data_IF_783951705327
#
_entry.id   IF_783951705327
#
_cell.length_a   1.000
_cell.length_b   1.000
_cell.length_c   1.000
_cell.angle_alpha   90.00
_cell.angle_beta   90.00
_cell.angle_gamma   90.00
#
_symmetry.space_group_name_H-M   'P 1'
#
loop_
_entity.id
_entity.type
_entity.pdbx_description
1 polymer ?
#
# COMPACT_ATOMS: atom_id res chain seq x y z
N UNK A 1 1.65 21.38 -17.56
CA UNK A 1 1.83 20.69 -16.22
C UNK A 1 3.40 20.58 -16.33
N UNK A 2 4.15 20.76 -15.59
CA UNK A 2 5.82 20.49 -14.77
C UNK A 2 5.55 19.26 -13.93
N UNK A 3 7.04 18.66 -14.44
CA UNK A 3 7.39 17.59 -13.83
C UNK A 3 7.12 17.34 -12.34
N UNK A 4 7.40 18.28 -11.71
CA UNK A 4 7.60 18.82 -10.63
C UNK A 4 6.16 18.59 -9.60
N UNK A 5 5.49 18.90 -10.12
CA UNK A 5 4.14 19.16 -9.70
C UNK A 5 3.16 18.18 -9.77
N UNK A 6 3.52 17.04 -11.47
CA UNK A 6 2.83 16.45 -11.77
C UNK A 6 3.44 15.18 -10.20
N UNK A 7 4.63 14.85 -9.89
CA UNK A 7 4.71 14.29 -8.64
C UNK A 7 4.51 14.37 -7.26
N UNK A 8 4.40 15.94 -7.19
CA UNK A 8 3.52 16.38 -5.87
C UNK A 8 2.32 15.84 -5.64
N UNK A 9 1.62 15.48 -7.28
CA UNK A 9 -0.30 15.31 -6.41
C UNK A 9 -0.06 13.85 -6.64
N UNK A 10 1.20 13.17 -7.59
CA UNK A 10 0.41 11.70 -7.36
C UNK A 10 1.12 11.77 -5.74
N UNK A 11 2.28 11.88 -5.06
CA UNK A 11 2.58 11.74 -4.00
C UNK A 11 1.34 11.55 -2.45
N UNK A 12 1.24 12.67 -3.18
CA UNK A 12 -0.21 13.14 -2.23
C UNK A 12 -1.24 12.23 -2.15
N UNK A 13 -1.88 11.69 -3.39
CA UNK A 13 -2.69 11.05 -3.56
C UNK A 13 -2.10 9.56 -3.60
N UNK A 14 -1.45 9.37 -3.33
CA UNK A 14 -0.46 7.85 -3.42
C UNK A 14 -0.77 7.49 -1.71
N UNK A 15 0.17 8.66 -0.47
CA UNK A 15 -0.16 8.36 0.27
C UNK A 15 -1.52 8.00 1.24
N UNK A 16 -2.45 8.87 0.48
CA UNK A 16 -3.88 8.98 0.99
C UNK A 16 -4.72 7.63 0.79
N UNK A 17 -4.17 7.05 -0.74
CA UNK A 17 -4.39 5.70 -1.22
C UNK A 17 -3.72 4.48 -0.50
N UNK A 18 -3.03 4.88 0.23
CA UNK A 18 -1.91 4.17 0.96
C UNK A 18 -2.70 4.01 2.45
N UNK A 19 -2.77 4.92 3.07
CA UNK A 19 -3.99 4.42 3.97
C UNK A 19 -5.30 4.42 4.05
N UNK A 20 -5.88 4.39 2.79
CA UNK A 20 -6.85 3.51 2.43
C UNK A 20 -6.80 2.26 2.48
N UNK A 21 -5.61 1.59 1.83
CA UNK A 21 -5.70 0.56 1.82
C UNK A 21 -4.84 -0.52 2.96
N UNK A 22 -4.34 0.64 4.31
CA UNK A 22 -4.40 -0.01 5.34
C UNK A 22 -5.40 -0.43 6.14
N UNK A 23 -6.29 0.75 5.95
CA UNK A 23 -7.37 0.66 6.85
C UNK A 23 -8.40 -0.12 5.88
N UNK A 24 -8.21 -0.82 5.38
CA UNK A 24 -9.38 -1.33 4.59
C UNK A 24 -8.44 -3.20 4.66
N UNK A 25 -7.15 -3.13 4.77
CA UNK A 25 -6.00 -4.45 5.16
C UNK A 25 -6.51 -4.26 6.93
N UNK A 26 -7.03 -4.30 7.70
CA UNK A 26 -7.06 -3.74 9.23
C UNK A 26 -8.35 -4.01 8.94
N UNK A 27 -9.46 -4.00 8.06
CA UNK A 27 -11.05 -4.05 8.83
C UNK A 27 -11.09 -5.23 8.33
N UNK A 28 -9.71 -5.85 6.97
CA UNK A 28 -10.21 -7.59 6.83
C UNK A 28 -10.24 -8.65 7.72
N UNK A 29 -8.82 -8.18 8.13
CA UNK A 29 -8.26 -8.61 9.57
C UNK A 29 -9.53 -8.49 10.73
N UNK A 30 -9.94 -7.59 11.67
CA UNK A 30 -10.96 -7.61 12.11
C UNK A 30 -12.03 -8.49 11.73
N UNK A 31 -12.42 -8.36 10.51
CA UNK A 31 -13.77 -9.54 10.40
C UNK A 31 -12.90 -10.74 10.05
N UNK A 32 -12.23 -11.00 9.69
CA UNK A 32 -11.90 -12.90 10.14
C UNK A 32 -12.09 -12.88 11.67
N UNK A 33 -11.44 -12.22 12.38
CA UNK A 33 -11.29 -11.91 14.19
C UNK A 33 -13.05 -12.20 14.68
N UNK A 34 -13.57 -11.39 14.07
CA UNK A 34 -14.68 -11.45 14.40
C UNK A 34 -15.81 -12.74 14.32
N UNK A 35 -15.36 -13.52 13.44
CA UNK A 35 -15.90 -14.72 13.72
C UNK A 35 -15.94 -15.83 14.53
N UNK A 36 -14.36 -15.86 15.48
CA UNK A 36 -14.60 -16.21 16.28
C UNK A 36 -14.34 -15.73 17.63
N UNK A 37 -14.37 -14.47 18.07
CA UNK A 37 -14.08 -13.84 18.86
C UNK A 37 -15.22 -12.15 19.11
N UNK A 38 -15.27 -11.56 20.29
CA UNK A 38 -16.12 -10.84 20.73
C UNK A 38 -15.74 -9.48 19.86
N UNK A 39 -16.68 -8.73 19.36
CA UNK A 39 -16.26 -7.37 18.40
C UNK A 39 -15.50 -6.56 18.92
N UNK A 40 -15.19 -6.32 20.32
CA UNK A 40 -14.23 -5.30 20.79
C UNK A 40 -12.64 -6.12 20.89
N UNK A 41 -12.39 -7.52 20.79
CA UNK A 41 -11.40 -8.04 20.63
C UNK A 41 -10.78 -8.67 19.10
N UNK A 42 -11.83 -8.36 18.31
CA UNK A 42 -11.63 -8.08 17.19
C UNK A 42 -11.26 -6.63 16.51
N UNK A 43 -11.72 -5.71 17.10
CA UNK A 43 -11.03 -4.41 16.46
C UNK A 43 -9.81 -4.22 17.20
N UNK A 44 -9.54 -4.68 18.64
CA UNK A 44 -8.56 -4.04 19.25
C UNK A 44 -7.40 -5.11 19.07
N UNK A 45 -7.46 -5.90 17.89
CA UNK A 45 -7.10 -7.09 17.79
C UNK A 45 -4.73 -7.38 17.82
N UNK A 46 -4.88 -6.07 17.66
CA UNK A 46 -3.60 -5.34 17.30
C UNK A 46 -2.63 -4.99 18.46
N UNK A 47 -3.64 -5.13 19.96
CA UNK A 47 -2.97 -4.56 20.86
C UNK A 47 -3.20 -6.21 21.98
N UNK A 48 -3.19 -7.18 20.87
CA UNK A 48 -2.63 -8.34 22.02
C UNK A 48 -1.83 -9.15 21.14
N UNK A 49 -1.12 -8.39 20.08
CA UNK A 49 0.08 -9.07 19.52
C UNK A 49 1.49 -8.83 19.72
N UNK A 50 1.98 -9.80 20.10
CA UNK A 50 3.48 -9.77 20.37
C UNK A 50 4.50 -8.86 19.47
N UNK A 51 4.00 -8.89 18.23
CA UNK A 51 4.65 -8.12 17.18
C UNK A 51 4.21 -7.07 16.58
N UNK A 52 3.85 -5.95 17.70
CA UNK A 52 2.96 -4.69 17.29
C UNK A 52 4.38 -3.80 16.66
N UNK A 53 5.86 -4.06 16.90
CA UNK A 53 6.99 -2.99 16.21
C UNK A 53 6.60 -3.34 14.69
N UNK A 54 6.38 -4.74 14.23
CA UNK A 54 6.43 -5.88 13.25
C UNK A 54 5.14 -4.80 12.05
N UNK A 55 4.04 -4.62 12.83
CA UNK A 55 3.04 -3.64 12.32
C UNK A 55 3.45 -2.21 12.04
N UNK A 56 3.87 -1.63 13.12
CA UNK A 56 4.61 -0.37 13.41
C UNK A 56 5.56 0.09 12.01
N UNK A 57 6.35 -0.73 11.72
CA UNK A 57 7.15 -0.62 10.92
C UNK A 57 6.59 -1.11 9.06
N UNK A 58 6.09 -1.83 9.22
CA UNK A 58 5.31 -2.07 7.76
C UNK A 58 4.76 -1.67 7.79
N UNK A 59 3.88 -0.41 8.69
CA UNK A 59 2.90 0.70 8.19
C UNK A 59 3.46 1.66 7.60
N UNK A 60 4.69 2.04 8.57
CA UNK A 60 5.94 3.20 7.46
C UNK A 60 6.39 2.92 6.05
N UNK A 61 6.74 1.34 6.22
CA UNK A 61 7.34 0.76 4.83
C UNK A 61 6.16 1.12 3.78
N UNK A 62 5.15 0.72 3.98
CA UNK A 62 3.98 0.87 2.82
C UNK A 62 3.62 2.70 2.82
N UNK A 63 3.93 3.56 3.92
CA UNK A 63 3.74 4.92 3.65
C UNK A 63 4.32 5.27 2.75
N UNK A 64 5.81 4.85 2.97
CA UNK A 64 7.08 4.80 2.37
C UNK A 64 6.88 5.00 0.23
N UNK A 65 6.33 3.79 0.19
CA UNK A 65 6.42 3.15 -0.76
C UNK A 65 4.85 3.75 -0.99
N UNK A 66 4.33 4.07 -0.85
CA UNK A 66 2.99 5.49 -1.53
C UNK A 66 3.81 6.68 -1.77
N UNK A 67 4.70 7.06 -0.87
CA UNK A 67 4.98 7.76 -1.25
C UNK A 67 6.08 7.72 -2.29
N UNK A 68 6.99 7.02 -2.79
CA UNK A 68 7.72 7.11 -3.31
C UNK A 68 7.06 6.60 -5.05
N UNK A 69 6.13 5.87 -5.03
CA UNK A 69 5.31 5.42 -6.11
C UNK A 69 4.16 5.96 -6.67
N UNK A 70 3.88 6.85 -5.87
CA UNK A 70 2.91 7.60 -5.76
C UNK A 70 3.37 9.23 -6.94
N UNK A 71 4.91 9.60 -6.94
CA UNK A 71 5.53 10.11 -7.24
C UNK A 71 5.70 9.92 -8.64
N UNK A 72 5.82 8.70 -8.67
CA UNK A 72 6.37 7.75 -10.10
C UNK A 72 4.82 7.72 -10.80
N UNK A 73 3.88 7.78 -10.57
CA UNK A 73 2.54 7.34 -10.80
C UNK A 73 1.93 8.69 -11.48
N UNK A 74 2.17 9.70 -10.39
CA UNK A 74 1.96 11.37 -11.05
C UNK A 74 2.24 11.61 -12.16
N UNK A 75 3.95 11.28 -12.69
CA UNK A 75 4.69 11.51 -13.66
C UNK A 75 4.22 10.71 -14.77
N UNK A 76 4.03 9.43 -14.72
CA UNK A 76 3.37 8.31 -15.73
C UNK A 76 2.34 8.49 -16.40
N UNK A 77 1.62 9.13 -15.36
CA UNK A 77 0.01 9.45 -15.56
C UNK A 77 -0.15 10.65 -16.52
N UNK A 78 0.24 11.89 -15.93
CA UNK A 78 0.24 13.32 -16.06
C UNK A 78 1.08 13.95 -16.76
N UNK A 79 1.96 13.43 -16.63
CA UNK A 79 3.17 13.59 -18.05
C UNK A 79 3.76 12.77 -19.11
N UNK A 80 3.44 11.54 -19.01
CA UNK A 80 3.76 10.67 -20.31
C UNK A 80 2.30 10.00 -20.54
N UNK A 81 1.60 10.42 -20.30
CA UNK A 81 0.31 10.30 -20.69
C UNK A 81 -0.26 8.27 -20.69
N UNK A 82 0.80 8.19 -19.83
CA UNK A 82 -0.09 6.62 -19.43
C UNK A 82 -1.55 6.15 -18.74
N UNK A 83 -1.90 4.96 -19.26
CA UNK A 83 -3.38 4.69 -19.03
C UNK A 83 -3.52 4.60 -17.34
N UNK A 84 -4.62 5.41 -16.89
CA UNK A 84 -4.25 5.72 -15.60
C UNK A 84 -4.96 4.52 -14.48
N UNK A 85 -6.03 3.52 -15.19
CA UNK A 85 -6.25 2.30 -14.91
C UNK A 85 -5.00 1.31 -14.68
N UNK A 86 -4.55 1.13 -15.35
CA UNK A 86 -3.41 0.39 -15.73
C UNK A 86 -2.35 0.42 -14.53
N UNK A 87 -1.72 2.11 -14.72
CA UNK A 87 -0.65 2.68 -13.97
C UNK A 87 -1.20 2.27 -12.61
N UNK A 88 -2.41 2.64 -12.48
CA UNK A 88 -3.04 2.59 -10.91
C UNK A 88 -2.93 1.11 -10.18
N UNK A 89 -3.12 -0.08 -11.15
CA UNK A 89 -3.32 -1.08 -10.56
C UNK A 89 -1.72 -1.49 -10.03
N UNK A 90 -0.77 -1.18 -11.06
CA UNK A 90 0.41 -1.81 -11.14
C UNK A 90 1.33 -1.01 -9.81
N UNK A 91 0.68 0.61 -9.97
CA UNK A 91 1.55 1.16 -8.47
C UNK A 91 1.12 0.56 -7.13
N UNK A 92 -0.13 -0.09 -7.51
CA UNK A 92 -1.21 -0.06 -6.03
C UNK A 92 -0.25 -1.95 -5.54
N UNK A 93 0.27 -2.78 -6.75
CA UNK A 93 1.12 -3.75 -6.48
C UNK A 93 2.03 -3.43 -6.09
N UNK A 94 2.80 -2.62 -6.40
CA UNK A 94 4.56 -2.55 -6.38
C UNK A 94 4.25 -2.04 -4.62
N UNK A 95 3.64 -1.02 -4.41
CA UNK A 95 3.27 -0.69 -3.27
C UNK A 95 3.11 -1.61 -1.80
N UNK A 96 2.06 -2.80 -2.28
CA UNK A 96 1.52 -3.74 -1.91
C UNK A 96 3.30 -4.21 -1.29
N UNK A 97 3.64 -4.68 -2.98
CA UNK A 97 4.89 -5.81 -2.50
C UNK A 97 6.23 -5.00 -1.75
N UNK A 98 6.24 -4.39 -2.15
CA UNK A 98 7.65 -2.73 -1.08
C UNK A 98 7.40 -3.31 -0.15
N UNK A 99 6.12 -2.66 0.40
CA UNK A 99 6.03 -2.34 1.65
C UNK A 99 6.08 -3.70 2.60
N UNK A 100 5.58 -4.57 2.15
CA UNK A 100 5.47 -5.78 2.79
C UNK A 100 6.94 -6.74 2.84
N UNK A 101 7.65 -6.55 1.62
CA UNK A 101 9.29 -7.11 1.69
C UNK A 101 9.55 -6.38 2.92
N UNK A 102 9.71 -4.92 2.68
CA UNK A 102 10.75 -3.52 3.50
C UNK A 102 10.09 -4.29 5.18
N UNK A 103 8.50 -4.36 5.66
CA UNK A 103 8.08 -5.01 6.67
C UNK A 103 8.28 -6.25 7.18
N UNK A 104 8.60 -7.17 6.46
CA UNK A 104 9.15 -8.79 6.50
C UNK A 104 10.21 -8.72 6.88
N UNK A 105 11.12 -7.61 6.09
CA UNK A 105 12.70 -8.04 6.14
C UNK A 105 12.82 -7.48 8.01
N UNK A 106 12.09 -6.89 8.99
CA UNK A 106 12.69 -6.42 9.86
C UNK A 106 12.11 -7.89 11.01
N UNK A 107 11.20 -8.72 10.88
CA UNK A 107 10.34 -9.62 11.91
C UNK A 107 11.72 -11.05 11.37
N UNK A 108 12.38 -10.81 10.04
CA UNK A 108 13.39 -11.78 9.51
C UNK A 108 14.73 -11.31 10.46
N UNK A 109 14.57 -10.13 10.07
CA UNK A 109 15.91 -9.48 11.28
C UNK A 109 15.56 -10.18 12.58
N UNK A 110 14.73 -9.86 13.10
CA UNK A 110 14.71 -9.97 14.77
C UNK A 110 14.72 -11.82 15.17
N UNK A 111 14.36 -12.30 14.25
CA UNK A 111 13.81 -13.90 14.38
C UNK A 111 14.00 -14.87 13.62
N UNK A 112 14.08 -14.29 12.39
CA UNK A 112 14.18 -15.09 10.95
C UNK A 112 16.16 -15.76 10.98
N UNK A 113 17.16 -14.70 11.22
CA UNK A 113 18.46 -14.79 11.42
C UNK A 113 18.78 -15.90 12.52
N UNK A 114 18.35 -15.81 13.97
CA UNK A 114 18.30 -17.00 14.76
C UNK A 114 18.14 -18.44 14.68
N UNK A 115 16.75 -18.41 13.34
CA UNK A 115 16.72 -19.72 13.09
C UNK A 115 17.45 -20.29 11.91
N UNK A 116 18.61 -19.66 11.11
CA UNK A 116 19.18 -19.92 10.57
C UNK A 116 20.06 -21.99 10.76
N UNK A 117 19.67 -22.73 10.22
CA UNK A 117 20.23 -23.96 10.62
C UNK A 117 18.93 -24.80 11.18
N UNK A 118 18.07 -24.54 11.55
CA UNK A 118 16.80 -25.63 12.17
C UNK A 118 16.45 -25.95 11.25
N UNK A 119 15.30 -26.63 11.29
CA UNK A 119 14.57 -27.61 10.23
C UNK A 119 13.29 -26.28 9.59
N UNK A 120 12.94 -25.03 10.25
CA UNK A 120 12.70 -23.85 9.48
C UNK A 120 13.16 -23.08 8.49
N UNK A 121 12.57 -22.64 7.70
CA UNK A 121 13.26 -22.35 6.15
C UNK A 121 12.98 -20.45 6.30
N UNK A 122 13.55 -19.38 7.02
CA UNK A 122 13.39 -18.49 7.96
C UNK A 122 12.90 -17.17 6.26
N UNK A 123 13.49 -17.69 5.03
CA UNK A 123 13.86 -16.96 3.91
C UNK A 123 11.85 -17.30 3.59
N UNK A 124 11.82 -17.99 3.35
CA UNK A 124 10.39 -19.03 2.89
C UNK A 124 9.50 -18.30 4.03
N UNK A 125 9.59 -18.32 5.38
CA UNK A 125 8.51 -18.06 6.34
C UNK A 125 8.53 -16.57 6.35
N UNK A 126 9.37 -15.71 6.25
CA UNK A 126 9.73 -14.07 5.98
C UNK A 126 9.89 -13.10 4.30
N UNK A 127 9.57 -14.15 3.91
CA UNK A 127 9.79 -13.76 2.44
C UNK A 127 8.31 -13.96 1.69
N UNK A 128 8.56 -15.21 1.47
CA UNK A 128 7.88 -16.07 0.41
C UNK A 128 6.09 -16.12 0.75
N UNK A 129 5.88 -17.00 2.09
CA UNK A 129 4.70 -16.57 2.59
C UNK A 129 4.06 -15.58 2.81
N UNK A 130 4.75 -14.81 3.25
CA UNK A 130 4.07 -12.75 3.54
C UNK A 130 3.70 -12.36 2.47
N UNK A 131 4.44 -12.57 0.96
CA UNK A 131 4.21 -12.24 -0.23
C UNK A 131 2.76 -12.82 -0.61
N UNK A 132 2.97 -13.91 -0.34
CA UNK A 132 1.91 -14.94 -1.33
C UNK A 132 0.55 -14.28 -0.63
N UNK A 133 0.64 -14.59 0.49
CA UNK A 133 -0.61 -14.23 1.17
C UNK A 133 -1.31 -12.97 1.61
N UNK A 134 -0.10 -11.36 1.48
CA UNK A 134 -0.54 -10.58 1.19
C UNK A 134 -1.08 -10.12 -0.49
N UNK A 135 -0.90 -10.91 -1.61
CA UNK A 135 -1.01 -11.17 -2.63
C UNK A 135 -2.39 -11.41 -3.04
N UNK A 136 -2.59 -12.84 -2.22
CA UNK A 136 -3.59 -13.38 -2.49
C UNK A 136 -5.19 -12.81 -2.20
N UNK A 137 -4.75 -12.34 -0.45
CA UNK A 137 -5.55 -11.53 0.03
C UNK A 137 -6.19 -10.15 -0.30
N UNK A 138 -4.93 -9.33 -0.41
CA UNK A 138 -5.07 -8.00 -1.03
C UNK A 138 -4.84 -7.68 -2.48
N UNK A 139 -5.22 -9.39 -3.39
CA UNK A 139 -5.02 -8.57 -4.83
C UNK A 139 -6.81 -8.18 -4.95
N UNK A 140 -7.73 -8.22 -4.97
CA UNK A 140 -9.57 -7.35 -5.26
C UNK A 140 -8.77 -5.84 -4.18
N UNK A 141 -8.71 -6.12 -2.86
CA UNK A 141 -8.66 -4.18 -2.16
C UNK A 141 -7.58 -3.77 -3.66
N UNK A 142 -6.57 -4.24 -3.69
CA UNK A 142 -5.52 -3.56 -4.40
C UNK A 142 -5.59 -2.89 -5.88
N UNK A 143 -6.50 -4.39 -6.72
CA UNK A 143 -7.27 -3.75 -7.90
C UNK A 143 -8.61 -2.27 -7.68
N UNK A 144 -9.14 -2.30 -6.77
CA UNK A 144 -10.28 -1.41 -6.38
C UNK A 144 -9.18 -0.19 -5.87
N UNK A 145 -8.56 0.02 -4.89
CA UNK A 145 -7.89 1.11 -4.88
C UNK A 145 -6.92 1.38 -5.75
N UNK A 146 -5.99 1.01 -6.65
CA UNK A 146 -5.67 1.16 -7.45
C UNK A 146 -6.35 2.03 -8.71
N UNK A 147 -7.30 1.75 -9.08
CA UNK A 147 -8.33 2.28 -10.22
C UNK A 147 -8.94 3.36 -9.48
N UNK A 148 -8.95 3.04 -8.54
CA UNK A 148 -9.69 4.51 -7.52
C UNK A 148 -8.43 5.78 -8.15
N UNK A 149 -7.15 5.04 -6.96
CA UNK A 149 -6.27 6.05 -7.27
C UNK A 149 -5.50 6.86 -8.55
N UNK A 150 -5.07 5.94 -9.55
CA UNK A 150 -5.18 6.26 -10.50
C UNK A 150 -6.06 7.40 -11.01
N UNK A 151 -7.64 7.29 -11.10
CA UNK A 151 -8.52 8.09 -11.38
C UNK A 151 -8.52 9.07 -10.81
N UNK A 152 -8.16 9.23 -9.77
CA UNK A 152 -7.75 10.84 -8.85
C UNK A 152 -6.77 11.27 -9.09
N UNK A 153 -5.16 11.12 -9.40
CA UNK A 153 -4.16 12.01 -10.37
C UNK A 153 -4.65 12.19 -11.68
N UNK A 154 -5.84 11.27 -12.52
CA UNK A 154 -5.99 12.17 -13.87
C UNK A 154 -7.05 13.30 -13.31
N UNK A 155 -7.97 12.90 -12.57
CA UNK A 155 -9.07 13.83 -12.23
C UNK A 155 -8.13 15.51 -11.44
N UNK A 156 -7.12 15.06 -10.71
CA UNK A 156 -6.27 16.68 -10.10
C UNK A 156 -5.54 16.72 -11.23
N UNK A 157 -4.83 16.32 -12.19
CA UNK A 157 -4.48 16.52 -13.19
C UNK A 157 -4.84 18.08 -14.16
N UNK A 158 -6.14 17.40 -14.71
CA UNK A 158 -7.18 17.79 -15.28
C UNK A 158 -7.81 19.48 -14.93
N UNK A 159 -8.19 19.06 -13.59
CA UNK A 159 -9.10 20.26 -12.83
C UNK A 159 -7.54 21.64 -12.62
N UNK A 160 -5.93 21.15 -13.01
CA UNK A 160 -5.29 22.14 -13.08
C UNK A 160 -5.23 22.78 -14.65
N UNK A 161 -5.32 22.21 -15.79
CA UNK A 161 -5.62 22.58 -16.85
C UNK A 161 -6.47 23.01 -17.28
N UNK A 162 -7.79 23.59 -16.95
CA UNK A 162 -8.93 24.08 -16.96
C UNK A 162 -8.54 25.63 -16.34
N UNK A 163 -7.76 26.36 -16.72
CA UNK A 163 -7.79 28.30 -16.06
C UNK A 163 -9.21 28.31 -16.26
N UNK A 164 -10.01 28.63 -15.35
CA UNK A 164 -11.22 29.62 -15.38
C UNK A 164 -11.42 30.79 -16.57
N UNK A 165 -11.83 30.19 -17.41
CA UNK A 165 -12.19 31.12 -18.56
C UNK A 165 -13.34 31.34 -18.20
N UNK A 166 -13.42 31.92 -17.52
CA UNK A 166 -14.80 32.61 -17.22
C UNK A 166 -14.18 34.10 -16.98
N UNK A 167 -15.14 35.59 -17.26
CA UNK A 167 -16.14 35.39 -18.39
C UNK A 167 -15.30 36.95 -18.84
N UNK A 168 -15.91 37.41 -19.92
CA UNK A 168 -16.05 38.78 -20.66
C UNK A 168 -16.08 39.77 -19.96
#
# INVERSE_FOLDING_TARGET
>A
MDSSRAKLIGQKIGIKSTLVGILVAYLIMSGFIMIDSSYLDALLWFTKIDYWINLLVGTIAFILSGYFYGRLAGFLILIKKKDYELTGIIIGFLTLWTGTLLGSTIGFIQEGLDNFGTYDNPIVDYYFKPIFWITFFGFIPVIIVGLWFGKKIKKAGASIKIPTANIV
#
